data_IF_234835607899
#
_entry.id   IF_234835607899
#
_cell.length_a   1.000
_cell.length_b   1.000
_cell.length_c   1.000
_cell.angle_alpha   90.00
_cell.angle_beta   90.00
_cell.angle_gamma   90.00
#
_symmetry.space_group_name_H-M   'P 1'
#
loop_
_entity.id
_entity.type
_entity.pdbx_description
1 polymer ?
#
# COMPACT_ATOMS: atom_id res chain seq x y z
N UNK A 1 49.03 14.06 11.53
CA UNK A 1 48.24 14.79 12.12
C UNK A 1 47.56 15.76 11.58
N UNK A 2 46.06 15.58 11.11
CA UNK A 2 45.47 16.86 10.74
C UNK A 2 44.22 16.96 11.48
N UNK A 3 44.24 17.53 12.37
CA UNK A 3 43.19 17.24 13.78
C UNK A 3 42.19 19.39 12.55
N UNK A 4 40.98 18.77 12.51
CA UNK A 4 39.85 19.46 12.26
C UNK A 4 38.60 19.20 13.26
N UNK A 5 37.99 20.48 13.65
CA UNK A 5 36.98 20.05 14.95
C UNK A 5 35.59 20.39 14.38
N UNK A 6 35.16 19.53 14.00
CA UNK A 6 33.48 19.27 14.18
C UNK A 6 33.42 17.33 14.10
N UNK A 7 32.84 16.70 14.46
CA UNK A 7 32.49 15.10 14.40
C UNK A 7 33.78 14.54 14.14
N UNK A 8 34.58 14.35 15.05
CA UNK A 8 36.53 14.42 14.48
C UNK A 8 36.41 12.44 13.72
N UNK A 9 36.23 12.67 12.62
CA UNK A 9 36.59 11.04 11.62
C UNK A 9 38.19 11.08 12.45
N UNK A 10 38.36 10.14 13.18
CA UNK A 10 39.73 9.51 12.98
C UNK A 10 40.12 9.17 12.20
N UNK A 11 40.69 9.43 11.27
CA UNK A 11 41.53 9.01 10.29
C UNK A 11 42.99 9.00 10.82
N UNK A 12 43.04 7.72 11.21
CA UNK A 12 44.30 7.21 12.11
C UNK A 12 45.33 6.38 10.15
N UNK A 13 46.19 7.31 10.35
CA UNK A 13 47.46 6.57 9.98
C UNK A 13 47.89 5.29 10.40
N UNK A 14 47.42 4.26 11.06
CA UNK A 14 47.75 2.90 12.08
C UNK A 14 48.55 2.10 10.51
N UNK A 15 49.77 1.68 11.10
CA UNK A 15 50.37 0.80 10.05
C UNK A 15 50.09 -0.50 10.76
N UNK A 16 49.34 -1.05 9.40
CA UNK A 16 49.21 -2.83 9.20
C UNK A 16 49.47 -3.73 10.52
N UNK A 17 49.38 -3.61 11.81
CA UNK A 17 50.02 -5.05 12.57
C UNK A 17 48.51 -5.00 13.31
N UNK A 18 47.17 -4.68 13.47
CA UNK A 18 45.74 -5.06 13.86
C UNK A 18 44.65 -5.72 12.29
N UNK A 19 44.37 -6.82 12.37
CA UNK A 19 43.14 -7.62 11.49
C UNK A 19 42.12 -6.01 11.79
N UNK A 20 41.80 -5.15 11.03
CA UNK A 20 40.52 -4.41 11.00
C UNK A 20 39.83 -5.25 10.09
N UNK A 21 38.97 -5.32 10.05
CA UNK A 21 37.95 -5.74 9.09
C UNK A 21 37.50 -4.55 8.14
N UNK A 22 37.69 -4.34 6.94
CA UNK A 22 37.31 -3.23 6.02
C UNK A 22 35.83 -3.76 5.25
N UNK A 23 34.97 -2.43 5.60
CA UNK A 23 33.80 -2.64 4.81
C UNK A 23 34.01 -2.88 3.22
N UNK A 24 32.63 -2.51 2.93
CA UNK A 24 32.88 -2.65 1.24
C UNK A 24 33.97 -4.11 0.95
N UNK A 25 34.34 -5.25 1.59
CA UNK A 25 35.54 -6.08 1.05
C UNK A 25 36.94 -5.59 0.27
N UNK A 26 37.32 -4.19 1.45
CA UNK A 26 38.11 -3.55 1.12
C UNK A 26 37.67 -2.63 -0.52
N UNK A 27 36.86 -2.62 -1.40
CA UNK A 27 36.84 -1.63 -2.16
C UNK A 27 36.37 0.07 -1.85
N UNK A 28 37.00 1.15 -2.72
CA UNK A 28 36.75 2.04 -2.42
C UNK A 28 35.37 2.89 -2.15
N UNK A 29 35.07 2.95 -0.59
CA UNK A 29 33.90 3.52 -0.69
C UNK A 29 32.96 4.84 -1.41
N UNK A 30 34.06 5.69 -1.34
CA UNK A 30 33.84 6.78 -2.03
C UNK A 30 33.80 6.79 -3.94
N UNK A 31 34.85 5.76 -3.96
CA UNK A 31 34.33 5.69 -5.52
C UNK A 31 33.36 4.98 -5.84
N UNK A 32 32.58 3.98 -5.04
CA UNK A 32 31.62 3.36 -5.38
C UNK A 32 30.45 4.34 -5.62
N UNK A 33 30.49 4.97 -4.38
CA UNK A 33 29.08 6.27 -4.74
C UNK A 33 29.49 6.81 -5.87
N UNK A 34 30.54 7.96 -6.25
CA UNK A 34 30.75 8.71 -7.60
C UNK A 34 30.90 7.93 -8.61
N UNK A 35 31.08 6.77 -8.73
CA UNK A 35 31.40 6.30 -9.78
C UNK A 35 30.30 5.50 -9.85
N UNK A 36 29.17 5.81 -9.25
CA UNK A 36 27.90 4.73 -9.51
C UNK A 36 27.55 3.45 -9.76
N UNK A 37 28.36 2.68 -8.47
CA UNK A 37 28.38 1.33 -8.70
C UNK A 37 30.47 0.34 -8.77
N UNK A 38 31.39 1.58 -9.18
CA UNK A 38 32.50 1.59 -9.68
C UNK A 38 33.23 0.76 -8.84
N UNK A 39 33.58 -0.63 -8.36
CA UNK A 39 34.69 -1.73 -7.73
C UNK A 39 35.75 -1.12 -8.04
N UNK A 40 36.67 0.11 -7.15
CA UNK A 40 37.75 0.42 -7.32
C UNK A 40 38.55 -0.15 -6.27
N UNK A 41 39.67 -1.25 -6.34
CA UNK A 41 40.59 -1.79 -5.24
C UNK A 41 41.07 -0.98 -4.11
N UNK A 42 40.24 -0.43 -3.02
CA UNK A 42 41.38 0.46 -2.16
C UNK A 42 42.94 -0.04 -2.08
N UNK A 43 43.74 1.05 -1.34
CA UNK A 43 45.07 0.72 -0.69
C UNK A 43 45.09 1.20 0.61
N UNK A 44 45.61 0.16 1.74
CA UNK A 44 45.13 0.15 2.67
C UNK A 44 46.69 1.00 3.63
N UNK A 45 47.61 1.36 2.64
CA UNK A 45 48.52 1.86 2.99
C UNK A 45 48.62 3.36 2.79
N UNK A 46 47.52 3.94 2.36
CA UNK A 46 46.92 5.00 2.10
C UNK A 46 46.19 5.61 3.82
N UNK A 47 46.27 4.54 4.17
CA UNK A 47 44.98 5.31 5.59
C UNK A 47 43.68 4.55 5.89
N UNK A 48 43.05 4.39 6.49
CA UNK A 48 42.01 3.66 6.82
C UNK A 48 40.97 4.50 7.52
N UNK A 49 40.10 5.30 7.04
CA UNK A 49 39.13 5.80 7.54
C UNK A 49 38.32 5.31 8.86
N UNK A 50 38.30 5.68 10.08
CA UNK A 50 36.88 4.98 11.03
C UNK A 50 35.87 5.87 11.35
N UNK A 51 34.79 5.68 10.67
CA UNK A 51 33.57 5.84 10.89
C UNK A 51 32.55 5.38 11.38
N UNK A 52 31.78 5.78 12.48
CA UNK A 52 30.85 5.44 13.81
C UNK A 52 31.10 3.92 13.62
N UNK A 53 32.27 3.47 14.18
CA UNK A 53 32.91 2.44 14.40
C UNK A 53 33.05 1.32 13.05
N UNK A 54 32.89 1.50 12.21
CA UNK A 54 33.38 1.00 10.99
C UNK A 54 34.42 0.87 10.41
N UNK A 55 35.10 0.60 9.47
CA UNK A 55 36.51 1.13 9.11
C UNK A 55 36.58 0.94 7.61
N UNK A 56 37.26 1.95 6.90
CA UNK A 56 37.05 2.33 5.24
C UNK A 56 38.46 2.62 4.62
N UNK A 57 38.55 1.75 3.45
CA UNK A 57 39.92 2.15 2.80
C UNK A 57 39.41 2.88 1.83
N UNK A 58 40.22 3.15 0.84
CA UNK A 58 40.37 4.22 -0.21
C UNK A 58 41.36 3.77 -1.23
N UNK A 59 41.01 4.25 -2.43
CA UNK A 59 41.98 3.92 -3.79
C UNK A 59 42.99 5.26 -3.88
N UNK A 60 43.07 6.46 -3.12
CA UNK A 60 43.81 7.22 -2.97
C UNK A 60 43.62 8.13 -1.51
N UNK A 61 44.40 9.01 -1.33
CA UNK A 61 44.23 10.22 -0.47
C UNK A 61 43.64 11.04 -1.20
N UNK A 62 43.31 11.66 -2.17
CA UNK A 62 42.28 12.68 -2.43
C UNK A 62 40.88 11.94 -2.02
N UNK A 63 40.72 10.40 -2.56
CA UNK A 63 39.19 9.94 -2.29
C UNK A 63 39.19 9.99 -0.51
N UNK A 64 40.08 9.64 0.45
CA UNK A 64 39.97 9.62 1.71
C UNK A 64 39.39 11.10 1.89
N UNK A 65 40.02 11.78 1.42
CA UNK A 65 40.09 13.34 1.83
C UNK A 65 38.24 13.95 1.27
N UNK A 66 38.05 13.77 0.17
CA UNK A 66 36.55 13.94 -0.26
C UNK A 66 34.85 13.18 0.43
N UNK A 67 35.72 12.00 1.09
CA UNK A 67 34.69 11.58 2.07
C UNK A 67 34.70 11.68 3.66
N UNK A 68 36.15 12.28 4.06
CA UNK A 68 36.10 12.96 5.37
C UNK A 68 35.72 14.61 5.49
N UNK A 69 35.02 15.00 3.83
CA UNK A 69 34.42 16.23 4.10
C UNK A 69 32.91 15.67 4.60
N UNK A 70 32.18 14.97 4.34
CA UNK A 70 30.93 14.47 4.63
C UNK A 70 30.34 12.92 4.61
N UNK A 71 30.81 12.27 5.24
CA UNK A 71 31.03 10.65 5.23
C UNK A 71 29.92 9.91 5.50
N UNK A 72 28.66 11.28 5.97
CA UNK A 72 27.41 10.43 6.06
C UNK A 72 26.70 10.40 4.79
N UNK A 73 26.71 11.57 3.88
CA UNK A 73 26.33 10.99 2.50
C UNK A 73 26.47 9.98 2.25
N UNK A 74 28.29 9.71 2.23
CA UNK A 74 28.02 8.02 1.48
C UNK A 74 28.36 7.16 2.35
N UNK A 75 28.15 7.01 3.48
CA UNK A 75 28.28 5.78 4.73
C UNK A 75 27.14 5.46 5.59
N UNK A 76 26.45 6.52 6.21
CA UNK A 76 26.12 6.39 7.43
C UNK A 76 25.00 5.45 7.34
N UNK A 77 25.37 4.04 8.11
CA UNK A 77 24.51 2.70 8.71
C UNK A 77 23.59 2.74 9.69
N UNK A 78 23.71 3.42 10.62
CA UNK A 78 22.96 4.14 11.98
C UNK A 78 22.18 5.39 12.54
N UNK A 79 20.72 4.63 12.63
CA UNK A 79 19.78 4.88 13.82
C UNK A 79 19.60 6.39 13.96
N UNK A 80 19.60 7.49 13.11
CA UNK A 80 19.90 8.92 13.47
C UNK A 80 18.89 9.56 12.40
N UNK A 81 17.86 10.05 12.63
CA UNK A 81 16.73 11.12 12.16
C UNK A 81 17.16 11.69 11.45
N UNK A 82 17.76 11.64 9.93
CA UNK A 82 19.32 12.50 9.11
C UNK A 82 18.17 11.58 7.70
N UNK A 83 17.60 13.06 7.15
CA UNK A 83 16.75 13.07 5.70
C UNK A 83 17.53 13.18 4.89
N UNK A 84 19.12 12.11 4.90
CA UNK A 84 19.63 12.21 3.78
C UNK A 84 19.95 10.70 2.93
N UNK A 85 19.11 10.88 2.56
CA UNK A 85 18.84 9.83 1.37
C UNK A 85 19.86 8.92 1.23
N UNK A 86 20.55 7.69 1.63
CA UNK A 86 21.87 6.92 1.42
C UNK A 86 22.24 6.72 0.11
N UNK A 87 23.28 7.08 -0.51
CA UNK A 87 23.67 7.04 -1.93
C UNK A 87 24.40 5.78 -2.05
N UNK A 88 25.03 5.22 -1.33
CA UNK A 88 25.42 3.90 -1.62
C UNK A 88 24.31 2.87 -1.24
N UNK A 89 23.53 3.11 -0.31
CA UNK A 89 22.55 2.05 0.09
C UNK A 89 21.39 1.80 -1.15
N UNK A 90 20.90 2.73 -1.73
CA UNK A 90 20.31 2.98 -2.82
C UNK A 90 20.59 2.41 -4.11
N UNK A 91 21.99 2.88 -4.21
CA UNK A 91 22.46 2.26 -5.55
C UNK A 91 22.31 0.60 -5.46
N UNK A 92 23.16 0.01 -4.02
CA UNK A 92 23.00 -1.40 -4.10
C UNK A 92 21.44 -1.64 -3.91
N UNK A 93 20.51 -0.83 -3.27
CA UNK A 93 18.75 -1.21 -3.89
C UNK A 93 18.57 -1.62 -4.95
N UNK A 94 18.88 -0.79 -5.75
CA UNK A 94 18.95 -0.85 -7.34
C UNK A 94 19.51 -1.96 -8.10
N UNK A 95 20.02 -2.55 -7.17
CA UNK A 95 20.98 -3.86 -8.11
C UNK A 95 21.63 -4.94 -6.95
N UNK A 96 20.56 -6.12 -7.06
CA UNK A 96 21.20 -6.73 -6.34
C UNK A 96 22.05 -7.63 -6.00
N UNK A 97 23.06 -7.68 -7.35
CA UNK A 97 24.70 -8.11 -7.39
C UNK A 97 25.33 -7.94 -5.99
N UNK A 98 24.85 -6.44 -6.21
CA UNK A 98 26.02 -5.83 -4.99
C UNK A 98 25.35 -5.57 -3.60
N UNK A 99 23.93 -6.79 -3.17
CA UNK A 99 23.89 -7.34 -1.56
C UNK A 99 24.64 -8.72 -1.53
N UNK A 100 24.62 -9.59 -2.70
CA UNK A 100 25.29 -10.83 -2.36
C UNK A 100 26.59 -10.16 -2.50
N UNK A 101 27.38 -9.51 -3.27
CA UNK A 101 28.49 -8.99 -2.58
C UNK A 101 29.47 -8.59 -1.68
N UNK A 102 28.54 -7.77 -1.15
CA UNK A 102 28.86 -7.12 0.19
C UNK A 102 28.47 -7.78 1.00
N UNK A 103 27.33 -8.47 0.86
CA UNK A 103 27.03 -9.69 2.31
C UNK A 103 26.11 -8.58 2.82
N UNK A 104 25.28 -7.41 2.55
CA UNK A 104 24.78 -6.46 3.30
C UNK A 104 23.12 -6.91 3.21
N UNK A 105 23.09 -8.01 3.63
CA UNK A 105 21.25 -8.52 3.92
C UNK A 105 20.65 -7.84 4.86
N UNK A 106 21.16 -8.13 6.24
CA UNK A 106 21.09 -7.69 7.25
C UNK A 106 21.08 -6.34 7.51
N UNK A 107 21.62 -5.46 6.88
CA UNK A 107 21.84 -3.94 6.58
C UNK A 107 20.63 -3.25 6.08
N UNK A 108 20.08 -4.27 4.78
CA UNK A 108 18.43 -3.97 4.31
C UNK A 108 17.66 -4.75 5.11
N UNK A 109 17.60 -5.63 5.44
CA UNK A 109 16.35 -5.77 6.25
C UNK A 109 15.81 -4.86 7.29
N UNK A 110 17.06 -4.40 8.25
CA UNK A 110 17.06 -3.15 9.35
C UNK A 110 16.32 -1.96 8.81
N UNK A 111 16.62 -2.01 7.80
CA UNK A 111 16.15 -0.79 7.03
C UNK A 111 14.73 -0.79 6.64
N UNK A 112 14.20 -1.88 5.86
CA UNK A 112 12.80 -2.00 5.87
C UNK A 112 11.66 -2.41 6.86
N UNK A 113 12.32 -2.44 8.28
CA UNK A 113 11.53 -2.22 9.01
C UNK A 113 11.25 -0.89 9.84
N UNK A 114 12.44 -0.40 9.40
CA UNK A 114 12.21 1.38 10.01
C UNK A 114 11.56 1.92 9.06
N UNK A 115 11.30 1.95 7.99
CA UNK A 115 10.66 2.60 6.87
C UNK A 115 9.28 2.27 7.34
N UNK A 116 8.77 0.80 7.57
CA UNK A 116 7.23 0.71 7.80
C UNK A 116 7.12 1.24 9.35
N UNK A 117 8.28 1.44 10.08
CA UNK A 117 7.59 2.63 11.68
C UNK A 117 7.63 3.92 11.68
N UNK A 118 8.39 4.40 10.52
CA UNK A 118 8.41 6.06 10.07
C UNK A 118 7.34 6.84 9.05
N UNK A 119 6.82 5.65 8.41
CA UNK A 119 6.25 6.64 7.28
C UNK A 119 5.16 5.93 8.35
N UNK A 120 4.85 7.54 8.40
CA UNK A 120 3.04 7.10 8.67
C UNK A 120 2.35 6.65 7.65
N UNK A 121 1.68 5.38 8.33
CA UNK A 121 0.81 4.06 7.47
C UNK A 121 0.12 5.06 6.35
N UNK A 122 0.36 5.61 5.04
CA UNK A 122 -0.42 5.02 4.28
C UNK A 122 -0.47 3.98 4.29
N UNK A 123 -1.66 3.46 5.05
CA UNK A 123 -2.67 2.45 5.30
C UNK A 123 -3.15 1.90 4.12
N UNK A 124 -2.60 0.85 3.24
CA UNK A 124 -3.16 0.75 1.99
C UNK A 124 -4.57 0.14 2.48
N UNK A 125 -5.61 0.38 1.99
CA UNK A 125 -6.73 0.43 2.62
C UNK A 125 -6.79 -1.11 1.83
N UNK A 126 -6.72 -1.97 3.03
CA UNK A 126 -6.96 -3.58 3.01
C UNK A 126 -8.72 -3.29 2.42
N UNK A 127 -8.56 -3.55 1.42
CA UNK A 127 -10.40 -3.48 0.76
C UNK A 127 -10.52 -4.73 1.41
N UNK A 128 -11.18 -5.29 2.66
CA UNK A 128 -11.58 -6.40 3.20
C UNK A 128 -12.85 -6.34 2.71
N UNK A 129 -13.74 -7.64 1.59
CA UNK A 129 -15.06 -7.33 1.36
C UNK A 129 -15.99 -7.92 2.57
N UNK A 130 -16.62 -7.07 3.60
CA UNK A 130 -17.46 -7.30 4.93
C UNK A 130 -18.57 -7.40 4.05
N UNK A 131 -18.98 -9.15 3.98
CA UNK A 131 -20.34 -9.59 3.82
C UNK A 131 -21.26 -9.55 5.14
N UNK A 132 -22.18 -8.57 5.38
CA UNK A 132 -23.02 -8.20 6.24
C UNK A 132 -24.09 -9.18 6.03
N UNK A 133 -24.07 -10.58 7.06
CA UNK A 133 -25.49 -11.17 6.61
C UNK A 133 -26.00 -10.84 7.94
N UNK A 134 -27.44 -10.05 7.58
CA UNK A 134 -28.83 -9.82 8.41
C UNK A 134 -29.16 -11.07 9.04
N UNK A 135 -29.26 -11.58 10.73
CA UNK A 135 -29.23 -12.35 11.31
C UNK A 135 -31.48 -12.21 10.46
N UNK A 136 -31.24 -13.54 9.39
CA UNK A 136 -32.81 -13.44 8.73
C UNK A 136 -33.98 -13.61 10.07
N UNK A 137 -33.87 -14.12 10.91
CA UNK A 137 -34.90 -14.34 12.27
C UNK A 137 -34.37 -13.72 13.79
N UNK A 138 -34.68 -12.44 13.58
CA UNK A 138 -34.01 -11.60 15.05
C UNK A 138 -35.43 -12.40 16.40
N UNK A 139 -36.07 -13.19 15.98
CA UNK A 139 -37.44 -13.26 16.69
C UNK A 139 -37.25 -14.94 16.39
N UNK A 140 -37.50 -16.32 18.04
CA UNK A 140 -37.43 -17.36 17.60
C UNK A 140 -38.84 -17.82 16.93
N UNK A 141 -38.60 -18.63 15.77
CA UNK A 141 -40.05 -19.35 15.53
C UNK A 141 -40.90 -19.62 16.48
N UNK A 142 -41.89 -19.20 16.56
CA UNK A 142 -43.03 -19.37 17.38
C UNK A 142 -43.72 -20.71 17.00
N UNK A 143 -43.20 -21.46 16.97
CA UNK A 143 -43.92 -22.77 16.22
C UNK A 143 -45.49 -23.36 16.65
N UNK A 144 -46.16 -22.59 17.79
CA UNK A 144 -47.26 -22.56 18.07
C UNK A 144 -48.24 -21.61 17.10
N UNK A 145 -48.35 -21.52 15.78
CA UNK A 145 -49.82 -21.43 15.24
C UNK A 145 -50.76 -22.66 14.97
N UNK A 146 -51.62 -23.13 16.38
CA UNK A 146 -52.21 -23.51 16.60
C UNK A 146 -53.38 -23.69 15.59
N UNK A 147 -53.94 -22.52 14.92
CA UNK A 147 -54.64 -21.96 14.40
C UNK A 147 -54.33 -22.33 12.49
N UNK A 148 -52.73 -22.70 12.20
CA UNK A 148 -52.47 -22.77 11.28
C UNK A 148 -53.77 -24.36 10.34
N UNK A 149 -54.14 -23.94 9.55
CA UNK A 149 -54.82 -25.34 8.63
C UNK A 149 -54.02 -24.89 7.31
N UNK A 150 -54.06 -26.23 6.38
CA UNK A 150 -53.36 -26.32 4.62
C UNK A 150 -54.70 -26.86 3.79
N UNK A 151 -55.36 -27.28 4.84
CA UNK A 151 -57.00 -27.74 3.68
C UNK A 151 -57.10 -26.67 3.05
N UNK A 152 -57.34 -26.64 1.60
CA UNK A 152 -58.11 -25.42 0.75
C UNK A 152 -59.31 -25.46 1.20
N UNK A 153 -60.14 -26.24 1.34
CA UNK A 153 -61.91 -26.06 1.77
C UNK A 153 -62.17 -25.49 2.80
N UNK A 154 -61.46 -25.87 3.96
CA UNK A 154 -61.61 -25.50 5.24
C UNK A 154 -61.08 -23.90 5.35
N UNK A 155 -60.15 -23.48 4.58
CA UNK A 155 -59.60 -22.05 4.27
C UNK A 155 -61.08 -21.80 3.34
N UNK A 156 -61.66 -21.86 2.46
CA UNK A 156 -62.77 -21.83 1.69
C UNK A 156 -64.11 -21.51 2.60
N UNK A 157 -64.16 -22.62 3.60
CA UNK A 157 -65.41 -22.31 4.79
C UNK A 157 -65.28 -21.21 5.85
N UNK A 158 -63.79 -21.23 6.38
CA UNK A 158 -63.67 -19.79 7.10
C UNK A 158 -63.63 -18.52 6.56
N UNK A 159 -63.31 -18.67 5.22
CA UNK A 159 -63.51 -17.26 4.42
C UNK A 159 -65.01 -16.68 4.35
N UNK A 160 -65.90 -17.83 4.39
CA UNK A 160 -67.32 -17.56 4.01
C UNK A 160 -67.39 -17.22 5.41
N UNK A 161 -67.14 -17.47 6.43
CA UNK A 161 -68.17 -17.00 7.67
C UNK A 161 -67.69 -16.26 8.37
N UNK A 162 -66.21 -15.72 7.62
CA UNK A 162 -66.01 -14.62 8.45
C UNK A 162 -66.99 -13.21 7.37
N UNK A 163 -66.55 -13.70 6.31
CA UNK A 163 -67.34 -12.60 5.59
C UNK A 163 -69.08 -12.54 6.04
N UNK A 164 -69.66 -13.83 6.07
CA UNK A 164 -71.22 -13.17 7.21
C UNK A 164 -70.99 -12.57 8.31
N UNK A 165 -69.88 -13.09 8.68
CA UNK A 165 -69.50 -12.10 10.09
C UNK A 165 -69.25 -10.42 9.99
N UNK A 166 -68.44 -10.29 8.84
CA UNK A 166 -68.33 -8.80 8.55
C UNK A 166 -69.25 -7.77 8.04
N UNK A 167 -70.20 -8.72 7.72
CA UNK A 167 -71.69 -8.41 6.72
C UNK A 167 -72.53 -8.22 8.25
N UNK A 168 -72.70 -9.06 9.50
CA UNK A 168 -73.33 -8.54 10.27
C UNK A 168 -72.68 -7.17 11.38
N UNK A 169 -73.73 -6.47 11.17
CA UNK A 169 -73.48 -5.41 12.23
C UNK A 169 -73.41 -5.42 13.91
N UNK A 170 -72.55 -5.10 14.44
CA UNK A 170 -72.31 -5.51 15.67
C UNK A 170 -72.96 -4.32 16.40
N UNK A 171 -74.21 -4.96 17.38
CA UNK A 171 -74.85 -4.16 18.06
C UNK A 171 -74.15 -4.05 19.06
N UNK A 172 -73.48 -3.21 19.32
CA UNK A 172 -72.81 -3.23 21.10
C UNK A 172 -73.35 -2.02 21.89
N UNK A 173 -73.95 -3.00 22.72
CA UNK A 173 -74.33 -2.19 24.21
C UNK A 173 -73.43 -2.16 25.01
N UNK A 174 -73.33 -0.60 25.04
CA UNK A 174 -72.16 -0.35 26.40
C UNK A 174 -72.32 -0.84 27.33
N UNK A 175 -71.70 -1.65 28.28
CA UNK A 175 -72.45 -2.43 29.56
C UNK A 175 -71.34 -1.03 30.86
N UNK A 176 -71.95 -0.77 31.53
CA UNK A 176 -71.48 0.24 32.34
C UNK A 176 -69.58 0.62 32.97
N UNK A 177 -69.18 0.14 32.70
CA UNK A 177 -67.90 -0.62 33.12
C UNK A 177 -66.63 0.04 31.94
N UNK A 178 -67.09 0.15 30.67
CA UNK A 178 -66.55 0.99 29.61
C UNK A 178 -65.59 2.38 29.69
N UNK A 179 -66.29 2.85 30.32
CA UNK A 179 -66.69 4.56 30.68
C UNK A 179 -64.58 4.73 30.76
N UNK A 180 -63.97 3.79 31.49
CA UNK A 180 -62.87 3.96 32.21
C UNK A 180 -61.39 3.88 31.34
N UNK A 181 -61.56 4.11 30.03
CA UNK A 181 -60.23 3.96 29.40
C UNK A 181 -60.02 5.41 28.75
N UNK A 182 -59.76 5.68 29.54
CA UNK A 182 -59.04 7.21 28.50
C UNK A 182 -57.55 7.41 28.15
N UNK A 183 -57.06 6.99 27.30
CA UNK A 183 -55.52 7.39 27.19
C UNK A 183 -54.70 6.29 26.23
N UNK A 184 -55.24 6.36 24.96
CA UNK A 184 -54.59 6.37 23.88
C UNK A 184 -53.44 7.15 23.04
N UNK A 185 -52.29 7.42 23.86
CA UNK A 185 -51.19 8.39 23.73
C UNK A 185 -50.83 7.76 22.06
N UNK A 186 -50.96 8.54 20.80
CA UNK A 186 -50.31 8.24 19.86
C UNK A 186 -48.87 9.42 19.91
N UNK A 187 -48.39 8.70 19.39
CA UNK A 187 -47.16 9.16 18.79
C UNK A 187 -46.42 9.56 17.76
N UNK A 188 -46.80 11.36 17.60
CA UNK A 188 -46.26 11.30 15.91
C UNK A 188 -44.67 11.75 15.52
N UNK A 189 -44.38 10.85 15.03
CA UNK A 189 -42.96 11.56 14.43
C UNK A 189 -42.88 11.81 13.20
N UNK A 190 -42.66 13.04 12.79
CA UNK A 190 -43.08 13.63 11.33
C UNK A 190 -41.38 12.84 10.68
N UNK A 191 -41.79 12.58 9.52
CA UNK A 191 -40.88 12.24 8.53
C UNK A 191 -39.75 13.60 8.23
N UNK A 192 -38.03 12.92 8.40
CA UNK A 192 -37.17 14.30 8.01
C UNK A 192 -36.53 13.98 6.71
N UNK A 193 -36.50 14.98 5.91
CA UNK A 193 -35.36 14.47 4.93
C UNK A 193 -34.27 14.48 5.11
N UNK A 194 -33.83 12.75 4.26
CA UNK A 194 -32.28 13.00 4.33
C UNK A 194 -31.87 12.45 2.84
N UNK A 195 -31.11 13.32 2.72
CA UNK A 195 -30.07 12.58 1.19
C UNK A 195 -29.43 11.88 1.31
N UNK A 196 -29.00 11.09 -0.01
CA UNK A 196 -27.38 10.06 0.18
C UNK A 196 -26.94 10.50 -1.39
N UNK A 197 -25.79 10.32 -1.16
CA UNK A 197 -24.89 10.39 -2.16
C UNK A 197 -24.15 9.20 -2.72
N UNK A 198 -24.48 8.57 -3.71
CA UNK A 198 -23.93 7.29 -4.25
C UNK A 198 -22.46 7.48 -4.71
N UNK A 199 -21.26 6.81 -5.35
CA UNK A 199 -20.08 7.34 -5.77
C UNK A 199 -20.03 6.90 -7.25
N UNK A 200 -19.52 8.01 -7.73
CA UNK A 200 -19.60 7.82 -9.29
C UNK A 200 -18.11 7.94 -9.56
N UNK A 201 -18.07 6.84 -10.31
CA UNK A 201 -16.38 6.54 -11.12
C UNK A 201 -16.37 7.28 -12.72
N UNK A 202 -14.90 7.75 -12.83
CA UNK A 202 -15.01 8.28 -14.19
C UNK A 202 -13.71 8.03 -14.64
N UNK A 203 -13.45 7.42 -15.81
CA UNK A 203 -12.31 7.55 -16.41
C UNK A 203 -11.67 8.18 -17.54
N UNK A 204 -10.38 7.97 -17.96
CA UNK A 204 -10.24 8.94 -19.31
C UNK A 204 -9.28 7.91 -19.83
N UNK A 205 -9.64 7.91 -21.37
CA UNK A 205 -8.58 7.16 -22.17
C UNK A 205 -7.53 8.02 -22.40
N UNK A 206 -6.25 7.00 -23.16
CA UNK A 206 -4.84 7.87 -23.51
C UNK A 206 -5.01 7.55 -24.88
N UNK A 207 -4.39 8.66 -25.26
CA UNK A 207 -4.24 8.27 -26.86
C UNK A 207 -3.59 7.05 -27.08
N UNK A 208 -3.97 6.02 -28.11
CA UNK A 208 -3.54 5.01 -28.53
C UNK A 208 -2.36 5.42 -29.89
N UNK A 209 -1.25 4.59 -29.50
CA UNK A 209 -0.20 4.40 -30.30
C UNK A 209 -0.58 2.85 -31.46
N UNK A 210 -1.08 3.24 -32.76
CA UNK A 210 -1.17 2.03 -33.75
C UNK A 210 0.01 1.72 -34.66
N UNK A 211 0.73 0.97 -35.30
CA UNK A 211 1.19 0.62 -35.64
C UNK A 211 1.12 -0.37 -36.36
N UNK A 212 1.19 -0.03 -38.11
CA UNK A 212 0.86 -0.80 -39.10
C UNK A 212 2.20 -1.41 -39.82
N UNK A 213 2.46 -2.70 -40.23
CA UNK A 213 3.22 -3.19 -40.66
C UNK A 213 2.80 -3.67 -41.78
N UNK A 214 3.63 -2.78 -43.21
CA UNK A 214 3.69 -3.30 -44.20
C UNK A 214 5.13 -4.06 -44.94
N UNK A 215 4.40 -5.11 -46.24
CA UNK A 215 5.14 -5.76 -46.57
C UNK A 215 5.71 -7.16 -46.27
N UNK A 216 4.88 -7.65 -45.22
CA UNK A 216 4.62 -9.18 -45.30
C UNK A 216 4.54 -10.34 -45.84
N UNK A 217 3.86 -9.78 -46.66
CA UNK A 217 3.51 -10.61 -47.73
C UNK A 217 3.62 -10.57 -49.46
N UNK A 218 4.43 -11.35 -50.12
CA UNK A 218 4.29 -11.44 -51.35
C UNK A 218 5.47 -10.83 -52.58
N UNK A 219 6.11 -10.16 -51.33
CA UNK A 219 7.32 -9.40 -52.27
C UNK A 219 8.51 -10.07 -52.35
N UNK A 220 9.48 -10.24 -53.45
CA UNK A 220 10.76 -10.38 -53.51
C UNK A 220 12.09 -9.87 -52.58
N UNK A 221 11.30 -8.20 -52.36
CA UNK A 221 11.91 -7.38 -51.47
C UNK A 221 12.48 -7.97 -50.24
N UNK A 222 13.33 -8.17 -49.29
CA UNK A 222 13.35 -8.50 -47.56
C UNK A 222 13.14 -7.11 -47.18
N UNK A 223 12.50 -5.80 -47.64
CA UNK A 223 12.32 -4.96 -46.97
C UNK A 223 11.00 -4.66 -45.89
N UNK A 224 11.29 -4.61 -44.70
CA UNK A 224 9.47 -4.62 -44.10
C UNK A 224 9.99 -2.71 -43.61
N UNK A 225 8.35 -2.51 -43.82
CA UNK A 225 8.41 -1.30 -43.42
C UNK A 225 7.10 -1.20 -42.50
N UNK A 226 7.72 -0.18 -40.93
CA UNK A 226 6.69 0.05 -40.33
C UNK A 226 6.79 1.43 -40.08
N UNK A 227 5.24 1.80 -40.01
CA UNK A 227 4.37 3.24 -39.26
C UNK A 227 3.71 3.17 -38.60
N UNK A 228 4.09 4.06 -37.16
CA UNK A 228 3.66 4.37 -36.20
C UNK A 228 2.87 5.87 -36.32
N UNK A 229 1.55 5.73 -36.16
CA UNK A 229 0.40 6.82 -36.00
C UNK A 229 -0.30 6.81 -35.26
N UNK A 230 -1.12 8.17 -34.41
CA UNK A 230 -2.03 7.75 -33.03
C UNK A 230 -3.28 8.15 -33.71
N UNK A 231 -4.10 6.77 -33.19
CA UNK A 231 -5.52 6.63 -33.49
C UNK A 231 -6.45 7.90 -33.82
N UNK A 232 -6.40 9.45 -33.42
CA UNK A 232 -6.60 10.19 -33.80
C UNK A 232 -6.08 10.74 -35.40
N UNK A 233 -5.50 10.24 -35.70
CA UNK A 233 -5.73 10.58 -37.51
C UNK A 233 -6.05 9.44 -38.53
N UNK A 234 -7.12 8.65 -38.50
CA UNK A 234 -7.96 7.98 -38.69
C UNK A 234 -9.23 8.51 -38.81
N UNK A 235 -9.54 9.40 -38.19
CA UNK A 235 -11.19 9.79 -38.40
C UNK A 235 -11.35 10.84 -39.43
N UNK A 236 -10.31 11.31 -40.04
CA UNK A 236 -10.75 11.85 -41.74
C UNK A 236 -9.94 11.11 -42.91
N UNK A 237 -10.29 10.00 -43.08
CA UNK A 237 -10.06 9.05 -44.02
C UNK A 237 -11.24 8.77 -44.07
#
# INVERSE_FOLDING_TARGET
MIQNTSHKILISLTYLTDHFIVEFLGFCAWMFVTGKGALIPANPNNGVAKWRGRYYAFSSAAAAHHFGKEPDKYVSFTNERSLYVHEALNFVRDHIEYIYLFQMYEDIETMKTKKELTEDELELKTCQDQTVQTDTHILPPSIENTNYIWNVWELRRRALSLANIAKCATKSTQTHMSHFRSGACVQAAPPKDKEVQTKRDNYMNTKKLLTYIFGLRGRRDNNQHVLSFLEEEFEHL
#
